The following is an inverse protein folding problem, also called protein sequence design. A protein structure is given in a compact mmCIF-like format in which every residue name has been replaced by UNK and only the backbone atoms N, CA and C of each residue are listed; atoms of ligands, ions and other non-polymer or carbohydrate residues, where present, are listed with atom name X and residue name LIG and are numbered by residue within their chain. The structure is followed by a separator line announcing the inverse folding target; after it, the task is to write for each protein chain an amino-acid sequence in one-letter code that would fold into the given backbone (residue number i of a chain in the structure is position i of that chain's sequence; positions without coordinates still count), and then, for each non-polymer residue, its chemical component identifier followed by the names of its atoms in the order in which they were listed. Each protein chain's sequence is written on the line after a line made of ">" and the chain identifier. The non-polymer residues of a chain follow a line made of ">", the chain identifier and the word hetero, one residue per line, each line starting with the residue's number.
data_IF_005989623473
#
_entry.id   IF_005989623473
#
_cell.length_a   1.000
_cell.length_b   1.000
_cell.length_c   1.000
_cell.angle_alpha   90.00
_cell.angle_beta   90.00
_cell.angle_gamma   90.00
#
_symmetry.space_group_name_H-M   'P 1'
#
loop_
_entity.id
_entity.type
_entity.pdbx_description
1 polymer ?
#
# COMPACT_ATOMS: atom_id res chain seq x y z
N UNK A 1 -24.76 24.54 -29.17
CA UNK A 1 -24.19 23.82 -27.91
C UNK A 1 -23.81 21.82 -28.09
N UNK A 2 -22.87 21.84 -28.24
CA UNK A 2 -23.01 20.34 -28.42
C UNK A 2 -22.43 19.60 -27.53
N UNK A 3 -22.93 18.05 -27.62
CA UNK A 3 -23.76 16.56 -27.05
C UNK A 3 -22.43 16.63 -26.21
N UNK A 4 -22.49 16.28 -24.73
CA UNK A 4 -21.30 15.43 -24.55
C UNK A 4 -21.77 13.76 -24.86
N UNK A 5 -20.57 13.34 -25.27
CA UNK A 5 -20.70 12.35 -25.82
C UNK A 5 -20.00 11.38 -24.43
N UNK A 6 -21.09 10.32 -24.02
CA UNK A 6 -20.06 9.14 -23.34
C UNK A 6 -19.01 8.62 -24.06
N UNK A 7 -18.58 8.74 -23.56
CA UNK A 7 -17.00 7.81 -22.86
C UNK A 7 -17.17 6.60 -22.58
N UNK A 8 -17.99 5.41 -22.89
CA UNK A 8 -17.34 4.11 -22.80
C UNK A 8 -16.28 4.26 -23.18
N UNK A 9 -15.12 4.47 -21.83
CA UNK A 9 -13.93 4.00 -22.01
C UNK A 9 -13.80 2.14 -22.79
N UNK A 10 -12.84 2.52 -23.42
CA UNK A 10 -12.36 1.45 -24.23
C UNK A 10 -12.17 0.61 -23.33
N UNK A 11 -12.54 -0.74 -22.83
CA UNK A 11 -11.79 -1.69 -22.14
C UNK A 11 -10.99 -2.73 -22.71
N UNK A 12 -10.21 -2.19 -24.13
CA UNK A 12 -9.16 -2.99 -24.66
C UNK A 12 -8.22 -2.55 -23.92
N UNK A 13 -7.70 -2.28 -23.21
CA UNK A 13 -6.07 -2.26 -22.58
C UNK A 13 -5.53 -3.60 -23.34
N UNK A 14 -4.48 -3.19 -23.27
CA UNK A 14 -3.39 -3.87 -24.06
C UNK A 14 -3.59 -6.05 -23.83
N UNK A 15 -4.22 -6.82 -24.24
CA UNK A 15 -4.18 -7.87 -24.14
C UNK A 15 -3.31 -9.25 -23.86
N UNK A 16 -1.95 -8.17 -23.64
CA UNK A 16 -0.95 -9.22 -22.46
C UNK A 16 -1.69 -9.53 -21.75
N UNK A 17 -2.13 -10.79 -21.64
CA UNK A 17 -2.22 -12.04 -20.65
C UNK A 17 -1.03 -12.16 -19.48
N UNK A 18 -0.98 -11.80 -18.62
CA UNK A 18 -0.07 -12.34 -17.41
C UNK A 18 -0.48 -13.64 -16.85
N UNK A 19 0.34 -14.15 -16.56
CA UNK A 19 0.57 -15.20 -15.61
C UNK A 19 1.01 -14.75 -14.49
N UNK A 20 -0.05 -15.07 -13.40
CA UNK A 20 0.81 -14.60 -12.46
C UNK A 20 0.82 -15.61 -10.51
N UNK A 21 1.50 -16.23 -10.74
CA UNK A 21 2.21 -16.94 -9.43
C UNK A 21 2.27 -16.92 -8.19
N UNK A 22 1.64 -16.89 -7.09
CA UNK A 22 1.57 -16.32 -5.42
C UNK A 22 1.46 -17.54 -4.57
N UNK A 23 1.98 -17.63 -3.52
CA UNK A 23 1.18 -18.41 -2.46
C UNK A 23 0.72 -17.74 -1.33
N UNK A 24 -0.72 -18.04 -0.64
CA UNK A 24 -1.39 -17.40 0.22
C UNK A 24 -0.54 -16.89 1.78
N UNK A 25 -0.80 -15.76 2.10
CA UNK A 25 -0.34 -15.55 3.57
C UNK A 25 -1.76 -14.12 3.50
N UNK A 26 -1.95 -14.38 5.12
CA UNK A 26 -2.32 -15.74 6.08
C UNK A 26 -2.13 -16.79 5.83
N UNK A 27 -1.24 -17.28 5.99
CA UNK A 27 -1.66 -19.20 6.15
C UNK A 27 -2.31 -19.46 7.15
N UNK A 28 -3.70 -19.92 6.53
CA UNK A 28 -4.99 -20.18 7.82
C UNK A 28 -4.50 -21.18 9.02
N UNK A 29 -3.81 -22.07 8.27
CA UNK A 29 -3.06 -23.36 9.22
C UNK A 29 -2.21 -22.87 10.40
N UNK A 30 -1.29 -21.88 9.66
CA UNK A 30 0.05 -21.45 10.53
C UNK A 30 -0.80 -20.61 11.08
N UNK A 31 -1.33 -20.56 11.73
CA UNK A 31 -2.20 -19.25 12.73
C UNK A 31 -1.44 -19.59 14.04
N UNK A 32 -0.67 -19.17 14.35
CA UNK A 32 -0.03 -19.27 16.08
C UNK A 32 0.14 -17.96 16.27
N UNK A 33 0.70 -17.37 17.05
CA UNK A 33 0.74 -16.38 17.87
C UNK A 33 0.84 -14.98 16.62
N UNK A 34 1.28 -14.97 15.50
CA UNK A 34 1.59 -13.97 14.65
C UNK A 34 0.37 -14.59 13.59
N UNK A 35 -0.98 -14.05 13.92
CA UNK A 35 -1.91 -14.23 12.71
C UNK A 35 -1.65 -13.06 11.58
N UNK A 36 -0.78 -12.31 11.33
CA UNK A 36 -0.53 -11.54 10.03
C UNK A 36 0.53 -11.49 9.89
N UNK A 37 1.19 -11.17 8.30
CA UNK A 37 2.48 -10.84 7.82
C UNK A 37 3.02 -10.20 8.61
N UNK A 38 2.64 -8.67 9.27
CA UNK A 38 2.71 -7.70 10.00
C UNK A 38 3.57 -8.53 11.36
N UNK A 39 2.29 -8.95 11.80
CA UNK A 39 2.99 -9.99 12.87
C UNK A 39 4.19 -10.60 13.19
N UNK A 40 4.31 -11.76 11.95
CA UNK A 40 5.70 -12.54 11.84
C UNK A 40 6.65 -11.66 11.39
N UNK A 41 6.47 -10.25 10.84
CA UNK A 41 7.72 -9.87 11.05
C UNK A 41 7.98 -8.89 11.89
N UNK A 42 7.35 -8.34 12.72
CA UNK A 42 7.15 -7.73 14.17
C UNK A 42 8.45 -8.59 15.20
N UNK A 43 7.44 -9.64 15.55
CA UNK A 43 7.83 -10.79 16.74
C UNK A 43 9.30 -11.10 15.92
N UNK A 44 9.90 -10.88 14.97
CA UNK A 44 11.14 -10.96 14.35
C UNK A 44 12.09 -9.87 15.04
N UNK A 45 11.60 -9.03 15.64
CA UNK A 45 12.43 -7.49 15.65
C UNK A 45 13.75 -7.91 16.58
N UNK A 46 13.74 -9.01 17.73
CA UNK A 46 14.55 -9.64 19.06
C UNK A 46 15.37 -10.54 17.61
N UNK A 47 15.34 -10.77 16.84
CA UNK A 47 16.65 -11.72 16.13
C UNK A 47 17.42 -10.84 14.70
N UNK A 48 17.12 -9.83 14.23
CA UNK A 48 17.56 -8.55 14.22
C UNK A 48 19.20 -8.87 14.40
N UNK A 49 20.21 -9.24 12.97
CA UNK A 49 21.15 -9.26 13.19
C UNK A 49 22.19 -7.47 13.38
N UNK A 50 22.82 -7.57 13.97
CA UNK A 50 23.71 -6.38 14.57
C UNK A 50 24.58 -6.13 13.17
N UNK A 51 24.07 -4.49 12.80
CA UNK A 51 24.45 -4.11 11.83
C UNK A 51 25.91 -2.84 11.71
N UNK A 52 26.72 -3.44 11.47
CA UNK A 52 28.15 -2.33 11.65
C UNK A 52 27.67 -1.46 10.36
N UNK A 53 27.43 0.00 11.25
CA UNK A 53 28.05 1.07 10.07
C UNK A 53 27.00 1.22 9.05
N UNK A 54 26.06 2.19 8.83
CA UNK A 54 25.41 2.05 7.54
C UNK A 54 24.62 3.21 7.42
N UNK A 55 24.73 4.20 6.39
CA UNK A 55 23.79 4.98 6.55
C UNK A 55 22.76 4.89 6.34
N UNK A 56 21.74 6.18 6.77
CA UNK A 56 20.24 5.50 6.66
C UNK A 56 19.92 4.68 5.35
N UNK A 57 19.63 5.70 4.51
CA UNK A 57 19.26 4.65 3.21
C UNK A 57 19.76 3.41 3.08
N UNK A 58 20.95 3.05 3.80
CA UNK A 58 21.70 1.65 3.38
C UNK A 58 20.69 0.72 4.62
N UNK A 59 20.60 0.90 5.92
CA UNK A 59 19.90 0.85 6.54
C UNK A 59 18.87 0.17 6.38
N UNK A 60 18.15 1.13 5.38
CA UNK A 60 16.07 1.09 5.01
C UNK A 60 16.38 -0.57 3.97
N UNK A 61 17.82 0.32 3.43
CA UNK A 61 17.97 -1.09 1.78
C UNK A 61 18.27 -2.17 2.45
N UNK A 62 19.04 -2.76 3.25
CA UNK A 62 19.11 -3.71 3.92
C UNK A 62 18.01 -4.74 4.96
N UNK A 63 17.34 -3.86 5.57
CA UNK A 63 15.90 -4.15 5.95
C UNK A 63 14.78 -4.57 4.94
N UNK A 64 14.65 -3.94 4.05
CA UNK A 64 13.80 -4.70 2.74
C UNK A 64 14.35 -5.64 2.32
N UNK A 65 15.31 -5.49 1.94
CA UNK A 65 16.51 -6.95 2.19
C UNK A 65 15.81 -8.44 2.41
N UNK A 66 16.25 -7.95 3.95
CA UNK A 66 15.85 -9.05 5.22
C UNK A 66 14.64 -9.89 5.31
N UNK A 67 13.77 -8.23 5.58
CA UNK A 67 12.24 -8.65 5.87
C UNK A 67 11.95 -9.33 4.27
N UNK A 68 12.04 -9.23 3.12
CA UNK A 68 11.62 -9.94 1.53
C UNK A 68 11.85 -11.44 2.14
N UNK A 69 13.26 -11.55 2.43
CA UNK A 69 14.17 -13.12 2.46
C UNK A 69 13.23 -13.70 3.23
N UNK A 70 13.01 -12.76 4.84
CA UNK A 70 11.92 -13.82 5.78
C UNK A 70 10.74 -14.05 5.44
N UNK A 71 10.27 -13.09 4.35
CA UNK A 71 8.79 -13.66 4.23
C UNK A 71 8.87 -14.32 3.22
N UNK A 72 9.65 -14.50 2.03
CA UNK A 72 9.74 -15.02 1.54
C UNK A 72 10.10 -16.84 1.85
N UNK A 73 10.71 -17.00 2.46
CA UNK A 73 11.34 -18.40 3.32
C UNK A 73 10.38 -18.78 3.84
N UNK A 74 9.37 -17.52 4.87
CA UNK A 74 8.17 -18.71 5.15
C UNK A 74 6.90 -18.88 3.83
N UNK A 75 6.97 -18.07 3.14
CA UNK A 75 6.08 -18.80 2.00
C UNK A 75 6.37 -19.84 1.18
N UNK A 76 7.74 -20.09 0.91
CA UNK A 76 8.63 -21.35 0.47
C UNK A 76 8.65 -23.06 1.57
N UNK A 77 8.42 -22.76 3.12
CA UNK A 77 8.99 -23.66 3.96
C UNK A 77 7.60 -24.02 4.60
N UNK A 78 6.67 -22.93 4.55
CA UNK A 78 4.93 -23.43 5.40
C UNK A 78 4.22 -24.36 4.17
N UNK A 79 3.91 -25.66 5.00
CA UNK A 79 3.19 -26.82 4.28
C UNK A 79 1.90 -26.74 3.84
N UNK A 80 1.71 -25.96 4.49
CA UNK A 80 -0.19 -25.89 4.37
C UNK A 80 -1.05 -24.91 3.13
N UNK A 81 0.06 -24.07 2.83
CA UNK A 81 -0.31 -23.51 1.20
C UNK A 81 0.05 -23.90 0.04
N UNK A 82 -0.59 -23.92 -0.76
CA UNK A 82 -0.10 -24.00 -2.42
C UNK A 82 0.50 -23.08 -3.17
N UNK A 83 0.80 -23.20 -4.59
CA UNK A 83 0.91 -21.87 -5.51
C UNK A 83 -0.71 -21.82 -5.72
N UNK A 84 -1.21 -20.49 -6.00
CA UNK A 84 -2.49 -20.26 -6.80
C UNK A 84 -1.42 -19.86 -8.48
N UNK A 85 -2.35 -19.80 -9.59
CA UNK A 85 -1.71 -19.48 -10.82
C UNK A 85 -3.04 -18.86 -11.32
N UNK A 86 -2.57 -17.91 -11.70
CA UNK A 86 -4.34 -17.40 -12.89
C UNK A 86 -3.15 -16.27 -13.40
N UNK A 87 -4.25 -16.46 -14.90
CA UNK A 87 -3.94 -15.17 -15.60
C UNK A 87 -5.02 -14.25 -16.21
N UNK A 88 -4.44 -13.06 -15.88
CA UNK A 88 -5.14 -12.28 -16.10
C UNK A 88 -4.84 -10.92 -16.84
N UNK A 89 -5.69 -10.31 -17.61
CA UNK A 89 -5.00 -9.55 -18.50
C UNK A 89 -4.24 -8.21 -17.43
N UNK A 90 -3.45 -7.53 -18.16
CA UNK A 90 -2.55 -6.34 -17.74
C UNK A 90 -3.64 -5.38 -18.22
N UNK A 91 -3.62 -4.10 -16.77
CA UNK A 91 -4.44 -3.13 -17.01
C UNK A 91 -3.58 -2.13 -17.14
N UNK A 92 -2.65 -2.22 -16.16
CA UNK A 92 -1.76 -1.20 -16.07
C UNK A 92 -0.38 -1.51 -15.43
N UNK A 93 0.65 -0.39 -15.19
CA UNK A 93 2.20 -0.77 -14.24
C UNK A 93 2.16 0.71 -14.23
N UNK A 94 2.19 1.30 -12.85
CA UNK A 94 3.02 2.25 -11.80
C UNK A 94 4.11 1.80 -11.59
N UNK A 95 4.97 2.89 -10.93
CA UNK A 95 6.10 2.81 -10.40
C UNK A 95 6.25 2.12 -9.01
N UNK A 96 5.32 2.02 -8.37
CA UNK A 96 5.10 0.68 -7.34
C UNK A 96 4.58 -1.02 -7.54
N UNK A 97 3.86 -0.87 -8.36
CA UNK A 97 2.59 -1.92 -9.03
C UNK A 97 2.25 -2.21 -10.48
N UNK A 98 2.36 -3.15 -10.80
CA UNK A 98 2.08 -3.60 -11.33
C UNK A 98 0.59 -4.59 -11.26
N UNK A 99 -0.69 -3.71 -12.27
CA UNK A 99 -1.86 -4.04 -11.68
C UNK A 99 -2.66 -4.98 -13.09
N UNK A 100 -3.36 -6.07 -12.36
CA UNK A 100 -4.13 -6.76 -13.22
C UNK A 100 -5.19 -7.20 -12.90
N UNK A 101 -5.89 -7.09 -14.05
CA UNK A 101 -7.71 -6.93 -14.04
C UNK A 101 -8.24 -8.41 -14.02
N UNK A 102 -8.87 -8.44 -12.58
CA UNK A 102 -10.23 -9.58 -12.85
C UNK A 102 -11.35 -9.33 -12.78
N UNK A 103 -11.95 -9.36 -13.99
CA UNK A 103 -13.07 -8.60 -14.65
C UNK A 103 -14.38 -9.86 -13.69
N UNK A 104 -13.91 -11.12 -13.95
CA UNK A 104 -15.29 -11.72 -13.32
C UNK A 104 -15.08 -11.51 -12.34
N UNK A 105 -13.98 -11.36 -10.84
CA UNK A 105 -14.15 -10.83 -9.72
C UNK A 105 -14.86 -8.98 -9.55
N UNK A 106 -14.52 -8.79 -10.61
CA UNK A 106 -14.60 -7.50 -10.61
C UNK A 106 -13.78 -6.18 -9.34
N UNK A 107 -12.30 -7.01 -9.37
CA UNK A 107 -11.10 -6.53 -8.68
C UNK A 107 -9.99 -6.46 -9.46
N UNK A 108 -8.70 -5.35 -9.12
CA UNK A 108 -7.74 -5.94 -9.55
C UNK A 108 -7.11 -6.12 -8.73
N UNK A 109 -5.86 -7.33 -8.95
CA UNK A 109 -4.86 -7.80 -8.35
C UNK A 109 -3.35 -6.86 -9.06
N UNK A 110 -3.35 -6.44 -7.45
CA UNK A 110 -1.65 -5.41 -7.39
C UNK A 110 -0.82 -6.49 -7.05
N UNK A 111 0.54 -5.99 -8.14
CA UNK A 111 1.67 -6.99 -7.36
C UNK A 111 2.50 -5.23 -7.74
N UNK A 112 3.16 -5.84 -6.06
CA UNK A 112 4.05 -4.88 -5.67
C UNK A 112 5.49 -5.15 -6.39
N UNK A 113 6.37 -4.31 -7.37
CA UNK A 113 7.51 -4.58 -7.54
C UNK A 113 8.55 -4.71 -6.70
N UNK A 114 9.43 -5.39 -7.06
CA UNK A 114 10.66 -6.26 -6.20
C UNK A 114 11.64 -4.82 -5.57
N UNK A 115 11.55 -4.95 -4.70
CA UNK A 115 12.21 -3.68 -4.03
C UNK A 115 11.07 -2.62 -3.46
N UNK A 116 10.49 -2.24 -4.45
CA UNK A 116 9.39 -0.45 -4.25
C UNK A 116 8.28 -1.34 -3.53
N UNK A 117 8.07 -1.19 -1.96
CA UNK A 117 7.12 -1.23 -1.42
C UNK A 117 6.44 0.26 -1.12
N UNK A 118 6.53 1.23 -1.86
CA UNK A 118 6.01 2.28 -1.76
C UNK A 118 6.96 3.49 -0.69
N UNK A 119 6.96 4.42 -0.67
CA UNK A 119 7.76 5.36 -0.23
C UNK A 119 6.92 6.24 0.76
N UNK A 120 7.69 7.14 2.04
CA UNK A 120 7.34 7.53 2.91
C UNK A 120 8.09 9.16 3.15
N UNK A 121 8.16 10.06 3.84
CA UNK A 121 8.40 11.01 3.36
C UNK A 121 8.56 11.37 5.09
N UNK A 122 9.55 12.56 5.48
CA UNK A 122 10.36 13.06 6.85
C UNK A 122 10.41 14.55 6.02
N UNK A 123 10.50 15.21 6.89
CA UNK A 123 10.89 16.63 7.39
C UNK A 123 12.25 16.45 7.96
N UNK A 124 13.44 16.38 7.22
CA UNK A 124 15.28 16.62 7.66
C UNK A 124 15.65 17.40 6.91
N UNK A 125 16.08 18.53 8.40
CA UNK A 125 16.58 20.54 7.80
C UNK A 125 15.84 21.04 6.98
N UNK A 126 14.37 20.93 7.22
CA UNK A 126 13.43 21.68 6.57
C UNK A 126 13.30 21.39 5.39
N UNK A 127 13.88 20.45 4.91
CA UNK A 127 13.20 19.58 3.32
C UNK A 127 12.58 18.32 3.65
N UNK A 128 11.49 18.10 2.74
CA UNK A 128 10.94 16.49 2.81
C UNK A 128 11.94 15.56 2.19
N UNK A 129 12.17 14.86 2.55
CA UNK A 129 13.12 13.73 2.44
C UNK A 129 12.22 12.12 2.08
N UNK A 130 12.58 11.63 1.09
CA UNK A 130 11.35 10.81 0.74
C UNK A 130 12.47 9.35 0.80
N UNK A 131 11.58 8.67 1.38
CA UNK A 131 12.49 7.32 1.61
C UNK A 131 11.40 5.68 1.16
N UNK A 132 12.47 4.62 0.83
CA UNK A 132 11.30 3.32 0.65
C UNK A 132 11.10 2.74 1.86
N UNK A 133 10.03 2.24 1.56
CA UNK A 133 9.33 1.64 2.72
C UNK A 133 9.69 0.07 2.60
N UNK A 134 9.90 -0.42 3.59
CA UNK A 134 10.38 -1.80 4.33
C UNK A 134 9.03 -2.57 3.80
N UNK A 135 8.69 -4.27 3.85
CA UNK A 135 7.85 -4.65 3.74
C UNK A 135 6.99 -4.84 4.74
N UNK A 136 7.49 -4.25 5.81
CA UNK A 136 6.46 -4.38 7.15
C UNK A 136 6.17 -2.81 7.01
N UNK A 137 6.65 -1.73 6.41
CA UNK A 137 6.02 -0.35 6.83
C UNK A 137 5.09 -0.58 5.67
N UNK A 138 5.29 -1.27 4.58
CA UNK A 138 4.17 -1.42 3.55
C UNK A 138 2.72 -2.13 3.97
N UNK A 139 2.74 -3.13 4.71
CA UNK A 139 1.93 -4.07 5.71
C UNK A 139 1.25 -3.01 6.43
N UNK A 140 1.96 -1.89 7.43
CA UNK A 140 1.42 -0.91 8.59
C UNK A 140 0.69 0.00 7.39
N UNK A 141 1.05 0.55 6.27
CA UNK A 141 0.64 1.31 5.90
C UNK A 141 -0.55 0.54 5.19
N UNK A 142 -1.09 -0.05 4.79
CA UNK A 142 -2.24 -0.90 4.18
C UNK A 142 -3.25 -1.36 5.66
N UNK A 143 -2.77 -1.19 6.75
CA UNK A 143 -3.74 -1.30 8.02
C UNK A 143 -4.22 0.08 7.94
N UNK A 144 -2.99 1.08 8.18
CA UNK A 144 -3.45 2.26 8.08
C UNK A 144 -4.56 2.75 7.02
N UNK A 145 -4.51 2.61 5.96
CA UNK A 145 -5.72 2.64 4.84
C UNK A 145 -6.54 2.45 5.15
N UNK A 146 -6.91 1.15 6.00
CA UNK A 146 -8.36 -0.07 6.20
C UNK A 146 -9.18 0.83 7.43
N UNK A 147 -7.71 1.33 8.47
CA UNK A 147 -8.88 2.34 9.48
C UNK A 147 -9.00 3.73 9.05
N UNK A 148 -8.58 4.10 8.03
CA UNK A 148 -8.94 5.31 7.86
C UNK A 148 -10.19 5.28 6.75
N UNK A 149 -9.90 4.82 5.87
CA UNK A 149 -10.89 4.85 4.75
C UNK A 149 -11.48 3.56 4.66
N UNK A 150 -11.68 2.22 5.12
CA UNK A 150 -12.17 0.59 5.07
C UNK A 150 -12.00 0.07 3.38
N UNK A 151 -11.09 0.66 3.20
CA UNK A 151 -10.97 0.40 1.11
C UNK A 151 -9.88 -0.19 1.17
N UNK A 152 -9.05 -0.55 2.12
CA UNK A 152 -7.12 -0.71 1.41
C UNK A 152 -7.51 -2.20 0.71
N UNK A 153 -6.27 -2.32 0.13
CA UNK A 153 -6.40 -3.41 -0.67
C UNK A 153 -5.26 -4.60 0.22
N UNK A 154 -6.81 -5.81 0.38
CA UNK A 154 -6.24 -6.91 1.17
C UNK A 154 -5.02 -7.69 0.44
N UNK A 155 -4.15 -8.24 1.21
CA UNK A 155 -3.07 -8.78 0.99
C UNK A 155 -2.66 -10.20 0.90
N UNK A 156 -2.90 -10.93 -0.33
CA UNK A 156 -3.53 -12.24 -1.01
C UNK A 156 -1.99 -13.36 -0.48
N UNK A 157 -1.08 -12.42 -0.64
CA UNK A 157 -0.02 -13.54 -0.63
C UNK A 157 1.37 -12.96 -1.14
N UNK A 158 2.38 -14.10 -1.42
CA UNK A 158 3.79 -13.49 -2.29
C UNK A 158 4.17 -14.27 -3.49
N UNK A 159 4.76 -13.64 -3.88
CA UNK A 159 5.19 -14.30 -5.13
C UNK A 159 7.00 -15.06 -5.13
N UNK A 160 6.97 -15.75 -6.57
CA UNK A 160 8.54 -16.65 -5.81
C UNK A 160 9.72 -15.40 -5.82
N UNK A 161 9.68 -14.59 -6.41
CA UNK A 161 10.58 -13.37 -5.88
C UNK A 161 10.49 -12.50 -5.02
N UNK A 162 9.21 -12.80 -3.95
CA UNK A 162 9.04 -11.98 -2.74
C UNK A 162 8.33 -10.91 -2.94
N UNK A 163 7.87 -10.86 -3.93
CA UNK A 163 6.42 -9.88 -4.14
C UNK A 163 5.13 -9.70 -3.39
N UNK A 164 5.13 -8.56 -2.55
CA UNK A 164 3.22 -8.98 -2.25
C UNK A 164 2.32 -8.23 -3.45
N UNK A 165 1.19 -9.50 -3.23
CA UNK A 165 0.01 -9.55 -3.70
C UNK A 165 -1.16 -9.35 -3.06
N UNK A 166 -1.79 -8.29 -3.49
CA UNK A 166 -3.24 -7.97 -2.83
C UNK A 166 -4.26 -7.66 -3.74
N UNK A 167 -5.23 -7.85 -3.00
CA UNK A 167 -6.60 -7.21 -4.12
C UNK A 167 -7.41 -5.97 -4.03
N UNK A 168 -7.90 -5.35 -4.68
CA UNK A 168 -8.87 -4.43 -4.12
C UNK A 168 -10.18 -4.73 -5.22
N UNK A 169 -11.14 -4.34 -4.89
CA UNK A 169 -12.22 -3.67 -5.84
C UNK A 169 -12.05 -3.10 -6.87
N UNK A 170 -12.43 -3.73 -8.06
CA UNK A 170 -12.28 -2.63 -9.33
C UNK A 170 -12.99 -1.38 -8.80
N UNK A 171 -13.55 -0.28 -8.41
CA UNK A 171 -13.78 0.50 -8.27
C UNK A 171 -14.22 1.56 -9.57
N UNK A 172 -15.60 1.39 -10.26
CA UNK A 172 -15.99 1.91 -11.01
C UNK A 172 -16.44 3.47 -10.89
N UNK A 173 -15.69 4.55 -11.45
CA UNK A 173 -16.79 6.16 -11.08
C UNK A 173 -16.15 6.91 -12.01
N UNK A 174 -16.35 7.70 -11.77
CA UNK A 174 -15.50 9.21 -12.41
C UNK A 174 -14.24 9.52 -11.73
N UNK A 175 -12.97 9.41 -12.44
CA UNK A 175 -11.66 9.79 -11.80
C UNK A 175 -11.52 11.10 -11.65
N UNK A 176 -10.44 11.16 -10.67
CA UNK A 176 -10.02 12.67 -10.77
C UNK A 176 -11.59 13.59 -9.94
N UNK A 177 -12.32 13.52 -9.28
CA UNK A 177 -12.78 13.95 -8.68
C UNK A 177 -12.47 15.37 -8.01
N UNK A 178 -12.96 16.62 -8.33
CA UNK A 178 -12.62 18.16 -7.82
C UNK A 178 -11.19 17.99 -6.49
N UNK A 179 -10.29 18.67 -6.31
CA UNK A 179 -9.72 18.41 -5.38
C UNK A 179 -10.42 19.03 -4.29
N UNK A 180 -11.21 20.31 -4.29
CA UNK A 180 -12.08 20.44 -2.80
C UNK A 180 -12.56 19.63 -2.20
N UNK A 181 -13.26 18.08 -2.95
CA UNK A 181 -14.49 17.27 -2.53
C UNK A 181 -13.18 16.11 -1.69
N UNK A 182 -12.04 15.74 -2.57
CA UNK A 182 -10.92 15.20 -1.35
C UNK A 182 -10.74 15.76 -0.76
N UNK A 183 -10.19 17.31 -0.28
CA UNK A 183 -10.06 18.36 0.66
C UNK A 183 -11.17 17.91 1.67
N UNK A 184 -12.55 17.66 1.52
CA UNK A 184 -13.39 17.79 2.55
C UNK A 184 -13.84 16.17 3.23
N UNK A 185 -13.37 15.04 1.79
CA UNK A 185 -13.21 13.73 2.51
C UNK A 185 -12.02 13.31 3.53
N UNK A 186 -10.90 14.36 3.41
CA UNK A 186 -9.88 14.02 4.12
C UNK A 186 -10.23 14.76 5.83
N UNK A 187 -10.80 16.00 5.51
CA UNK A 187 -11.28 16.85 6.90
C UNK A 187 -12.60 16.10 7.73
N UNK A 188 -13.33 15.18 6.88
CA UNK A 188 -14.24 14.32 7.41
C UNK A 188 -13.63 12.89 7.84
N UNK A 189 -12.76 12.91 7.78
CA UNK A 189 -11.52 11.16 7.77
C UNK A 189 -11.19 11.75 9.12
N UNK A 190 -11.03 13.20 10.07
CA UNK A 190 -10.41 13.64 10.73
C UNK A 190 -8.95 14.06 10.51
N UNK A 191 -8.75 14.11 9.13
CA UNK A 191 -6.94 14.56 8.78
C UNK A 191 -7.45 16.22 8.87
N UNK A 192 -5.85 16.64 9.05
CA UNK A 192 -5.41 18.16 8.99
C UNK A 192 -4.67 18.38 7.78
N UNK A 193 -4.51 19.23 7.32
CA UNK A 193 -4.04 19.75 6.00
C UNK A 193 -2.68 20.49 7.12
N UNK A 194 -1.60 19.89 6.55
CA UNK A 194 -0.15 20.33 7.04
C UNK A 194 0.23 21.07 6.15
N UNK A 195 0.34 20.86 4.51
CA UNK A 195 0.89 21.70 3.36
C UNK A 195 0.06 21.21 2.00
N UNK A 196 -1.25 22.29 2.09
CA UNK A 196 -2.12 21.76 1.07
C UNK A 196 -1.43 21.96 -0.57
N UNK A 197 -0.47 23.03 -0.89
CA UNK A 197 0.73 23.10 -2.00
C UNK A 197 1.47 21.56 -2.15
N UNK A 198 1.34 20.82 -0.94
CA UNK A 198 2.03 19.35 -1.47
C UNK A 198 1.11 18.31 -1.08
N UNK A 199 -0.24 18.25 -0.85
CA UNK A 199 -1.42 17.46 -0.93
C UNK A 199 -0.90 16.59 0.69
N UNK A 200 0.00 17.40 1.51
CA UNK A 200 0.32 16.82 2.37
C UNK A 200 -0.38 16.88 3.70
N UNK A 201 -1.36 15.55 4.30
CA UNK A 201 -2.08 16.11 5.70
C UNK A 201 -1.80 15.08 6.81
N UNK A 202 -1.75 14.59 7.67
CA UNK A 202 -2.21 14.30 8.95
C UNK A 202 -3.43 14.01 9.78
N UNK A 203 -2.97 12.88 10.62
CA UNK A 203 -4.24 12.94 11.50
C UNK A 203 -3.40 12.29 12.87
N UNK A 204 -3.90 13.05 14.25
CA UNK A 204 -2.99 12.76 15.29
C UNK A 204 -4.19 11.51 16.05
N UNK A 205 -3.25 10.33 16.14
CA UNK A 205 -4.16 9.12 17.37
C UNK A 205 -3.46 9.51 18.25
N UNK A 206 -4.06 10.03 19.64
CA UNK A 206 -3.67 10.03 21.18
C UNK A 206 -3.34 9.17 21.59
N UNK A 207 -3.81 8.04 21.24
CA UNK A 207 -3.89 7.07 22.43
C UNK A 207 -2.87 5.66 22.07
N UNK A 208 -3.05 6.01 20.28
CA UNK A 208 -1.52 5.09 19.86
C UNK A 208 -0.42 6.16 20.02
N UNK A 209 -0.58 7.42 20.53
CA UNK A 209 0.88 8.30 20.38
C UNK A 209 1.74 8.51 19.26
N UNK A 210 0.51 8.04 18.02
CA UNK A 210 1.49 8.42 16.42
C UNK A 210 0.18 9.15 16.10
N UNK A 211 1.37 10.01 14.98
CA UNK A 211 0.70 10.89 13.63
C UNK A 211 0.77 10.08 12.57
N UNK A 212 -0.73 10.04 12.09
CA UNK A 212 -0.81 8.94 10.61
C UNK A 212 -0.70 10.22 9.74
N UNK A 213 0.22 10.07 9.02
CA UNK A 213 0.56 11.45 7.88
C UNK A 213 0.21 10.53 6.18
N UNK A 214 -0.57 11.54 5.60
CA UNK A 214 -0.84 10.91 4.38
C UNK A 214 -0.60 11.85 3.15
N UNK A 215 0.14 11.47 2.15
CA UNK A 215 0.75 11.93 1.21
C UNK A 215 0.46 11.79 -0.24
N UNK A 216 0.64 12.68 -0.95
CA UNK A 216 -0.03 12.60 -2.59
C UNK A 216 -1.37 12.39 -2.26
N UNK A 217 -1.86 13.16 -1.79
CA UNK A 217 -4.06 13.43 -1.52
C UNK A 217 -4.02 14.33 -3.46
N UNK A 218 -3.71 14.19 -3.99
CA UNK A 218 -4.33 14.56 -5.12
C UNK A 218 -5.45 13.77 -5.68
N UNK A 219 -6.20 14.59 -6.52
CA UNK A 219 -7.83 14.71 -6.99
C UNK A 219 -7.45 13.12 -8.36
N UNK A 220 -6.16 12.60 -8.65
CA UNK A 220 -5.53 11.93 -9.78
C UNK A 220 -5.80 10.62 -8.74
N UNK A 221 -5.29 10.95 -7.58
CA UNK A 221 -5.94 9.36 -6.68
C UNK A 221 -6.59 8.88 -5.96
N UNK A 222 -7.58 9.70 -6.52
CA UNK A 222 -8.87 9.15 -5.95
C UNK A 222 -10.19 8.93 -7.19
N UNK A 223 -11.23 8.24 -6.48
CA UNK A 223 -11.95 7.94 -7.62
C UNK A 223 -13.59 8.34 -6.91
N UNK A 224 -14.58 8.85 -7.77
CA UNK A 224 -15.63 9.07 -7.22
C UNK A 224 -16.73 8.00 -7.79
N UNK A 225 -16.80 7.38 -6.45
CA UNK A 225 -18.05 6.12 -6.93
C UNK A 225 -19.51 6.32 -6.37
N UNK A 226 -20.62 5.89 -6.95
CA UNK A 226 -21.75 5.93 -5.94
C UNK A 226 -22.07 6.58 -4.66
N UNK A 227 -21.45 8.10 -4.85
CA UNK A 227 -21.78 9.29 -3.48
C UNK A 227 -20.65 9.02 -2.90
N UNK A 228 -19.76 8.06 -2.78
CA UNK A 228 -18.41 7.89 -1.61
C UNK A 228 -16.95 8.30 -2.96
N UNK A 229 -16.02 9.02 -2.24
CA UNK A 229 -14.64 9.18 -2.48
C UNK A 229 -13.85 7.91 -2.40
N UNK A 230 -13.18 7.49 -2.90
CA UNK A 230 -12.44 6.81 -2.59
C UNK A 230 -10.99 6.53 -3.19
N UNK A 231 -10.13 6.18 -2.06
CA UNK A 231 -8.57 6.68 -2.51
C UNK A 231 -7.92 5.60 -3.29
N UNK A 232 -6.80 5.74 -4.20
CA UNK A 232 -6.14 4.29 -5.26
C UNK A 232 -5.14 4.46 -5.26
N UNK A 233 -4.51 5.56 -4.77
CA UNK A 233 -2.78 5.70 -5.26
C UNK A 233 -2.45 6.51 -4.07
N UNK A 234 -2.59 6.21 -2.82
CA UNK A 234 -2.02 7.80 -1.72
C UNK A 234 -0.84 6.96 -0.37
N UNK A 235 -0.25 7.91 -0.40
CA UNK A 235 0.86 7.53 0.31
C UNK A 235 0.07 8.02 1.98
N UNK A 236 0.74 7.00 2.81
CA UNK A 236 0.25 6.38 4.33
C UNK A 236 1.50 5.88 4.66
N UNK A 237 1.68 7.18 6.02
CA UNK A 237 2.60 6.03 7.10
C UNK A 237 2.51 7.07 8.69
N UNK A 238 3.24 6.22 9.56
CA UNK A 238 3.09 6.73 10.50
C UNK A 238 4.56 6.79 11.43
N UNK A 239 4.48 8.42 12.38
CA UNK A 239 5.05 9.04 12.94
C UNK A 239 4.81 8.97 14.08
N UNK A 240 5.99 8.63 14.95
CA UNK A 240 5.23 8.42 16.77
C UNK A 240 5.68 9.86 17.35
N UNK A 241 4.58 10.18 17.92
CA UNK A 241 4.48 11.70 18.90
C UNK A 241 5.92 11.77 19.86
N UNK A 242 6.92 12.73 19.62
CA UNK A 242 7.66 12.92 20.28
C UNK A 242 7.54 12.82 21.71
N UNK A 243 7.53 12.73 22.63
CA UNK A 243 7.19 13.03 24.39
C UNK A 243 7.57 14.54 24.26
N UNK A 244 6.34 15.29 24.79
CA UNK A 244 7.18 16.41 25.06
C UNK A 244 8.26 17.01 26.16
N UNK A 245 9.24 17.66 25.77
CA UNK A 245 10.21 17.68 26.73
C UNK A 245 9.71 18.50 27.47
N UNK A 246 9.60 18.16 28.83
CA UNK A 246 9.10 18.74 29.83
C UNK A 246 10.31 19.76 30.30
#
# INVERSE_FOLDING_TARGET
>A
MTNAENQEGDLSGPTDDTLVRWRAWPCASCRGSATTPLAFLVSSFGSIPQISHRDRNGQIDWQKKWESDRLLGWVKSCPHTQWTETVLPHFDTGSEHCVLLDRAAREVVKITLPGIYGDYYEIIDNQVTEFRSTPAEYLIRMHWWEELFSTAPAPLGMTESGQIVSRQPFIEGNPDPPQEKVDQFLLEAGAIAVRKSCWLWKKVDVDAEIEVWIGDARSDNFVLAEGMIIPIDIRIWGVPIEPKSS
#
